data_IF_245411590574
#
_entry.id   IF_245411590574
#
_cell.length_a   1.000
_cell.length_b   1.000
_cell.length_c   1.000
_cell.angle_alpha   90.00
_cell.angle_beta   90.00
_cell.angle_gamma   90.00
#
_symmetry.space_group_name_H-M   'P 1'
#
loop_
_entity.id
_entity.type
_entity.pdbx_description
1 polymer ?
#
# COMPACT_ATOMS: atom_id res chain seq x y z
N UNK A 1 7.64 39.47 -45.59
CA UNK A 1 7.49 38.53 -44.95
C UNK A 1 8.12 37.98 -43.20
N UNK A 2 6.68 38.25 -42.57
CA UNK A 2 6.94 37.79 -41.10
C UNK A 2 5.93 38.67 -40.19
N UNK A 3 4.82 37.37 -40.70
CA UNK A 3 3.50 37.60 -39.50
C UNK A 3 2.62 37.25 -39.98
N UNK A 4 2.99 35.58 -39.01
CA UNK A 4 2.25 34.42 -39.22
C UNK A 4 2.27 33.68 -38.00
N UNK A 5 3.41 33.67 -37.37
CA UNK A 5 3.60 32.97 -36.50
C UNK A 5 3.00 32.83 -34.79
N UNK A 6 2.31 34.14 -34.58
CA UNK A 6 1.70 34.68 -33.51
C UNK A 6 0.40 33.86 -33.31
N UNK A 7 -0.45 33.79 -34.71
CA UNK A 7 -1.56 33.54 -34.43
C UNK A 7 -2.01 32.15 -34.68
N UNK A 8 -1.05 31.26 -34.56
CA UNK A 8 -1.42 29.95 -34.45
C UNK A 8 -1.33 29.06 -33.11
N UNK A 9 -0.43 30.07 -32.25
CA UNK A 9 0.33 29.79 -30.83
C UNK A 9 -1.12 29.86 -30.00
N UNK A 10 -1.99 30.27 -29.90
CA UNK A 10 -2.44 30.53 -29.38
C UNK A 10 -4.15 29.79 -29.39
N UNK A 11 -4.27 29.06 -30.76
CA UNK A 11 -5.49 27.82 -30.36
C UNK A 11 -4.66 26.42 -30.30
N UNK A 12 -3.48 26.43 -30.62
CA UNK A 12 -2.40 25.33 -30.32
C UNK A 12 -2.78 24.67 -28.74
N UNK A 13 -2.55 26.09 -28.09
CA UNK A 13 -2.16 25.88 -26.64
C UNK A 13 -3.71 25.82 -26.28
N UNK A 14 -4.58 26.24 -26.31
CA UNK A 14 -6.02 26.61 -26.17
C UNK A 14 -6.50 24.52 -26.28
N UNK A 15 -5.88 24.27 -27.66
CA UNK A 15 -6.31 22.54 -27.87
C UNK A 15 -5.68 21.86 -26.78
N UNK A 16 -3.77 21.95 -26.65
CA UNK A 16 -3.02 21.27 -25.88
C UNK A 16 -3.86 21.32 -24.49
N UNK A 17 -4.66 22.42 -23.88
CA UNK A 17 -5.25 22.27 -22.47
C UNK A 17 -6.03 21.50 -23.00
N UNK A 18 -7.17 22.09 -23.56
CA UNK A 18 -8.20 20.97 -23.51
C UNK A 18 -8.20 19.55 -23.76
N UNK A 19 -7.17 18.86 -23.95
CA UNK A 19 -7.22 17.78 -24.53
C UNK A 19 -5.73 17.11 -23.61
N UNK A 20 -4.88 17.87 -22.58
CA UNK A 20 -4.20 16.79 -21.50
C UNK A 20 -5.18 17.61 -20.27
N UNK A 21 -5.61 18.63 -19.98
CA UNK A 21 -6.28 18.87 -18.64
C UNK A 21 -7.05 17.42 -18.46
N UNK A 22 -8.20 16.55 -19.10
CA UNK A 22 -9.48 15.97 -18.74
C UNK A 22 -8.41 14.22 -18.87
N UNK A 23 -7.41 14.19 -19.20
CA UNK A 23 -6.58 12.98 -18.62
C UNK A 23 -5.67 12.86 -17.60
N UNK A 24 -4.74 13.98 -17.63
CA UNK A 24 -4.22 14.66 -16.13
C UNK A 24 -5.28 14.46 -15.10
N UNK A 25 -6.30 15.14 -15.13
CA UNK A 25 -7.43 15.18 -14.65
C UNK A 25 -7.80 13.75 -14.26
N UNK A 26 -8.06 13.27 -15.01
CA UNK A 26 -8.71 11.20 -14.49
C UNK A 26 -7.24 10.22 -14.37
N UNK A 27 -6.13 10.85 -14.60
CA UNK A 27 -5.13 9.96 -14.10
C UNK A 27 -4.64 10.74 -12.42
N UNK A 28 -4.94 11.78 -11.78
CA UNK A 28 -5.01 12.56 -10.86
C UNK A 28 -5.81 11.63 -9.92
N UNK A 29 -7.21 11.78 -10.68
CA UNK A 29 -8.44 11.15 -9.79
C UNK A 29 -8.36 9.33 -9.63
N UNK A 30 -7.41 8.75 -10.51
CA UNK A 30 -7.21 7.47 -10.36
C UNK A 30 -6.34 6.86 -9.56
N UNK A 31 -4.80 8.24 -9.28
CA UNK A 31 -4.08 8.11 -8.41
C UNK A 31 -4.23 8.65 -7.26
N UNK A 32 -5.06 9.53 -6.85
CA UNK A 32 -5.45 10.11 -5.37
C UNK A 32 -6.16 9.65 -4.53
N UNK A 33 -6.84 8.41 -4.36
CA UNK A 33 -6.77 7.08 -3.67
C UNK A 33 -5.74 6.93 -2.97
N UNK A 34 -4.88 6.12 -3.46
CA UNK A 34 -3.94 5.53 -3.20
C UNK A 34 -2.60 6.50 -2.58
N UNK A 35 -2.68 7.97 -3.20
CA UNK A 35 -1.92 9.31 -2.53
C UNK A 35 -2.42 9.55 -1.41
N UNK A 36 -3.64 9.51 -1.30
CA UNK A 36 -4.48 9.93 -0.01
C UNK A 36 -4.15 9.52 0.98
N UNK A 37 -4.41 8.05 0.96
CA UNK A 37 -4.01 7.12 2.30
C UNK A 37 -2.85 6.85 2.69
N UNK A 38 -1.73 6.87 1.56
CA UNK A 38 -0.34 7.42 2.18
C UNK A 38 -0.37 8.42 3.29
N UNK A 39 -0.59 9.32 2.79
CA UNK A 39 -0.49 10.92 3.97
C UNK A 39 -1.35 10.79 4.59
N UNK A 40 -2.13 9.99 4.76
CA UNK A 40 -3.20 10.32 6.19
C UNK A 40 -2.68 9.50 7.20
N UNK A 41 -2.44 7.90 6.92
CA UNK A 41 -1.94 7.03 7.70
C UNK A 41 -0.58 7.24 8.29
N UNK A 42 0.29 8.16 7.11
CA UNK A 42 1.63 8.41 7.83
C UNK A 42 1.54 9.81 8.59
N UNK A 43 -0.03 10.83 8.74
CA UNK A 43 0.28 11.60 9.86
C UNK A 43 -0.45 10.94 10.93
N UNK A 44 -1.31 9.78 10.93
CA UNK A 44 -1.41 9.08 12.05
C UNK A 44 -0.36 8.30 12.52
N UNK A 45 0.38 7.62 12.29
CA UNK A 45 1.34 7.09 12.70
C UNK A 45 2.42 8.12 13.60
N UNK A 46 2.40 9.22 13.17
CA UNK A 46 3.37 9.99 14.02
C UNK A 46 2.48 11.04 15.32
N UNK A 47 1.51 10.26 16.16
CA UNK A 47 1.02 10.68 16.71
C UNK A 47 1.22 9.83 17.77
N UNK A 48 1.61 8.37 17.70
CA UNK A 48 1.30 7.57 18.64
C UNK A 48 2.54 6.93 19.43
N UNK A 49 3.85 7.99 18.87
CA UNK A 49 5.47 7.11 20.11
C UNK A 49 5.23 7.77 21.01
N UNK A 50 5.74 6.77 22.11
CA UNK A 50 6.52 6.87 23.03
C UNK A 50 7.36 4.94 22.74
N UNK A 51 7.03 4.25 22.25
CA UNK A 51 8.02 3.42 22.00
C UNK A 51 8.67 3.29 20.26
N UNK A 52 9.91 2.21 19.82
CA UNK A 52 9.61 2.66 18.29
C UNK A 52 9.10 2.01 17.92
N UNK A 53 7.88 2.24 16.94
CA UNK A 53 7.08 1.38 16.55
C UNK A 53 7.31 0.18 15.59
N UNK A 54 8.35 0.31 14.91
CA UNK A 54 8.80 -1.07 14.12
C UNK A 54 9.41 -2.51 14.91
N UNK A 55 9.85 -2.20 16.29
CA UNK A 55 10.14 -3.06 16.92
C UNK A 55 9.13 -3.80 17.34
N UNK A 56 8.10 -3.51 17.81
CA UNK A 56 6.52 -3.79 18.74
C UNK A 56 5.86 -4.35 17.05
N UNK A 57 5.87 -3.81 15.80
CA UNK A 57 5.36 -4.81 14.98
C UNK A 57 5.97 -5.69 14.31
N UNK A 58 7.31 -6.09 14.54
CA UNK A 58 8.35 -7.32 14.64
C UNK A 58 7.75 -8.25 15.02
N UNK A 59 7.54 -7.78 16.53
CA UNK A 59 7.50 -8.93 17.79
C UNK A 59 5.45 -9.07 17.38
N UNK A 60 5.02 -8.70 16.88
CA UNK A 60 3.26 -8.79 16.60
C UNK A 60 3.61 -10.12 15.50
N UNK A 61 3.63 -9.13 14.80
CA UNK A 61 4.33 -10.29 13.19
C UNK A 61 4.83 -11.81 13.87
N UNK A 62 5.73 -11.66 14.52
CA UNK A 62 6.28 -13.11 14.63
C UNK A 62 5.69 -13.95 16.18
N UNK A 63 4.58 -13.06 16.85
CA UNK A 63 3.45 -13.53 17.14
C UNK A 63 2.32 -14.15 16.78
N UNK A 64 1.87 -13.47 15.72
CA UNK A 64 0.89 -13.81 15.00
C UNK A 64 0.81 -15.24 14.03
N UNK A 65 2.05 -14.74 13.54
CA UNK A 65 2.69 -15.76 12.33
C UNK A 65 2.98 -17.14 13.29
N UNK A 66 3.22 -17.57 14.20
CA UNK A 66 3.61 -18.13 15.28
C UNK A 66 1.60 -18.90 15.82
N UNK A 67 1.17 -17.73 16.09
CA UNK A 67 -0.34 -18.19 16.43
C UNK A 67 -0.78 -19.49 14.97
N UNK A 68 -0.69 -18.88 13.74
CA UNK A 68 -0.91 -19.16 12.78
C UNK A 68 -0.61 -20.91 12.26
N UNK A 69 1.18 -20.92 12.71
CA UNK A 69 1.34 -22.28 12.74
C UNK A 69 1.01 -23.11 13.80
N UNK A 70 0.47 -22.80 15.12
CA UNK A 70 0.39 -23.50 16.37
C UNK A 70 -1.10 -23.81 15.95
N UNK A 71 -2.07 -23.13 15.27
CA UNK A 71 -3.30 -24.32 15.13
C UNK A 71 -3.44 -25.92 14.43
N UNK A 72 -4.06 -26.67 15.58
CA UNK A 72 -4.25 -28.05 15.48
C UNK A 72 -5.40 -28.28 14.09
N UNK A 73 -5.04 -28.76 13.91
CA UNK A 73 -6.04 -29.63 13.06
C UNK A 73 -8.22 -29.56 13.64
N UNK A 74 -8.98 -28.90 12.97
CA UNK A 74 -10.41 -28.98 13.51
C UNK A 74 -10.37 -27.53 14.70
N UNK A 75 -9.33 -26.54 14.34
CA UNK A 75 -9.99 -25.09 14.58
C UNK A 75 -10.51 -24.70 14.04
N UNK A 76 -11.89 -24.08 14.09
CA UNK A 76 -12.89 -23.65 13.50
C UNK A 76 -12.31 -22.41 12.67
N UNK A 77 -12.66 -22.12 11.52
CA UNK A 77 -11.98 -21.77 9.95
C UNK A 77 -11.89 -20.60 9.96
N UNK A 78 -13.27 -20.15 10.85
CA UNK A 78 -13.50 -18.62 11.02
C UNK A 78 -12.06 -17.79 12.13
N UNK A 79 -11.50 -18.59 12.84
CA UNK A 79 -10.49 -18.45 13.83
C UNK A 79 -9.51 -18.18 13.32
N UNK A 80 -8.95 -19.05 12.07
CA UNK A 80 -7.70 -19.28 10.91
C UNK A 80 -8.19 -17.60 10.11
N UNK A 81 -9.21 -17.78 9.63
CA UNK A 81 -9.16 -16.38 8.61
C UNK A 81 -8.97 -15.24 9.42
N UNK A 82 -9.59 -15.09 10.80
CA UNK A 82 -9.43 -13.92 11.23
C UNK A 82 -7.74 -13.59 11.91
N UNK A 83 -7.23 -14.50 12.14
CA UNK A 83 -6.11 -14.25 12.67
C UNK A 83 -4.99 -14.38 11.36
N UNK A 84 -5.31 -14.70 10.57
CA UNK A 84 -4.78 -14.32 9.17
C UNK A 84 -4.95 -12.93 8.84
N UNK A 85 -6.13 -12.48 8.89
CA UNK A 85 -6.32 -10.78 8.52
C UNK A 85 -5.76 -9.95 9.19
N UNK A 86 -5.67 -10.25 10.47
CA UNK A 86 -4.85 -9.68 11.32
C UNK A 86 -2.85 -9.85 11.44
N UNK A 87 -2.77 -10.78 11.02
CA UNK A 87 -1.64 -11.12 9.99
C UNK A 87 -1.41 -10.06 8.77
N UNK A 88 -1.96 -9.87 7.84
CA UNK A 88 -2.23 -9.09 6.55
C UNK A 88 -2.07 -7.99 7.24
N UNK A 89 -3.06 -7.19 8.51
CA UNK A 89 -3.23 -5.52 8.60
C UNK A 89 -1.81 -5.22 9.25
N UNK A 90 -0.93 -6.54 9.71
CA UNK A 90 -0.04 -6.05 10.44
C UNK A 90 1.56 -6.27 9.39
N UNK A 91 1.35 -6.63 8.22
CA UNK A 91 1.92 -6.52 6.89
C UNK A 91 1.75 -4.99 6.48
N UNK A 92 0.21 -4.99 6.29
CA UNK A 92 -0.04 -3.23 5.63
C UNK A 92 0.56 -2.41 6.34
N UNK A 93 0.63 -2.56 7.92
CA UNK A 93 0.95 -1.52 8.66
C UNK A 93 1.97 -1.46 8.70
N UNK A 94 3.36 -2.52 8.61
CA UNK A 94 4.95 -2.55 8.21
C UNK A 94 5.24 -2.24 6.75
N UNK A 95 4.29 -2.60 5.88
CA UNK A 95 4.63 -2.15 4.49
C UNK A 95 4.67 -0.31 4.87
N UNK A 96 3.96 0.27 5.38
CA UNK A 96 3.77 1.57 5.44
C UNK A 96 4.89 2.11 6.32
N UNK A 97 5.06 1.49 7.39
CA UNK A 97 6.23 2.12 8.31
C UNK A 97 7.85 2.18 7.02
N UNK A 98 7.86 1.14 6.33
CA UNK A 98 9.49 1.51 5.84
C UNK A 98 9.16 1.95 4.46
N UNK A 99 7.90 2.08 4.04
CA UNK A 99 8.01 2.43 2.64
C UNK A 99 7.77 1.41 1.32
N UNK A 100 7.38 0.19 1.60
CA UNK A 100 7.16 -0.86 0.63
C UNK A 100 5.40 -1.03 0.33
N UNK A 101 5.65 -0.84 -1.49
CA UNK A 101 4.75 -1.27 -1.95
C UNK A 101 3.78 -2.41 -2.14
N UNK A 102 2.52 -2.56 -1.71
CA UNK A 102 1.76 -3.52 -1.82
C UNK A 102 0.26 -3.79 -2.36
N UNK A 103 -0.05 -4.86 -2.22
CA UNK A 103 -1.76 -5.24 -2.96
C UNK A 103 -2.59 -5.90 -1.97
N UNK A 104 -2.15 -6.41 -1.37
CA UNK A 104 -2.80 -6.88 0.18
C UNK A 104 -3.93 -7.00 0.39
N UNK A 105 -4.53 -5.89 0.09
CA UNK A 105 -6.41 -5.12 0.49
C UNK A 105 -6.83 -5.45 -0.60
N UNK A 106 -6.78 -5.04 -2.26
CA UNK A 106 -6.59 -5.29 -3.38
C UNK A 106 -6.62 -6.77 -3.74
N UNK A 107 -5.78 -7.41 -3.82
CA UNK A 107 -6.29 -9.59 -3.95
C UNK A 107 -6.91 -9.82 -3.88
N UNK A 108 -8.23 -10.63 -4.21
CA UNK A 108 -8.81 -11.28 -3.08
C UNK A 108 -7.95 -12.40 -2.30
N UNK A 109 -8.67 -12.97 -1.35
CA UNK A 109 -8.66 -14.03 -0.46
C UNK A 109 -8.10 -15.91 -1.59
N UNK A 110 -6.90 -16.38 -1.43
CA UNK A 110 -6.97 -17.34 -1.79
C UNK A 110 -5.20 -17.16 -2.32
N UNK A 111 -5.16 -17.99 -3.46
CA UNK A 111 -3.69 -18.38 -4.01
C UNK A 111 -3.00 -17.09 -3.96
N UNK A 112 -3.34 -15.94 -4.53
CA UNK A 112 -3.11 -14.63 -5.24
C UNK A 112 -2.31 -13.72 -3.88
N UNK A 113 -3.85 -13.82 -3.00
CA UNK A 113 -3.18 -13.60 -2.00
C UNK A 113 -2.03 -13.53 -1.07
N UNK A 114 -2.13 -15.41 -1.11
CA UNK A 114 -0.84 -15.86 -0.28
C UNK A 114 0.47 -15.72 -0.75
N UNK A 115 0.41 -15.06 -2.30
CA UNK A 115 1.70 -14.82 -2.53
C UNK A 115 2.48 -13.87 -2.91
N UNK A 116 1.38 -12.73 -2.97
CA UNK A 116 1.38 -11.68 -2.41
C UNK A 116 1.83 -11.47 -0.74
N UNK A 117 1.49 -12.13 0.29
CA UNK A 117 1.91 -12.74 1.40
C UNK A 117 3.13 -12.42 1.37
N UNK A 118 3.94 -13.10 0.75
CA UNK A 118 4.93 -13.72 0.56
C UNK A 118 5.94 -12.83 0.20
N UNK A 119 5.81 -12.21 -0.97
CA UNK A 119 6.06 -11.27 -2.00
C UNK A 119 6.54 -10.06 -0.71
N UNK A 120 5.35 -9.75 0.11
CA UNK A 120 5.72 -8.59 1.13
C UNK A 120 6.52 -9.08 2.20
N UNK A 121 6.59 -10.22 2.82
CA UNK A 121 7.32 -10.35 3.72
C UNK A 121 9.24 -10.75 3.25
N UNK A 122 9.23 -10.80 2.18
CA UNK A 122 10.16 -11.08 1.55
C UNK A 122 10.94 -9.15 1.15
N UNK A 123 9.95 -8.58 0.80
CA UNK A 123 10.02 -7.17 0.40
C UNK A 123 10.76 -6.70 2.09
N UNK A 124 9.73 -6.90 3.29
CA UNK A 124 10.13 -6.58 4.36
C UNK A 124 11.34 -6.75 4.94
N UNK A 125 11.96 -7.78 5.11
CA UNK A 125 13.26 -8.62 5.10
C UNK A 125 14.39 -7.50 4.47
N UNK A 126 14.10 -7.52 3.00
CA UNK A 126 14.87 -6.36 2.43
C UNK A 126 15.45 -5.69 2.91
N UNK A 127 14.41 -4.40 3.03
CA UNK A 127 14.19 -3.67 4.28
C UNK A 127 15.01 -3.75 5.28
N UNK A 128 15.15 -5.00 6.10
CA UNK A 128 15.69 -4.73 7.38
C UNK A 128 14.83 -5.13 8.46
N UNK A 129 13.45 -5.56 8.08
CA UNK A 129 12.49 -5.86 9.46
C UNK A 129 12.35 -7.72 9.69
N UNK A 130 12.53 -7.63 10.92
CA UNK A 130 12.82 -8.98 11.18
C UNK A 130 11.57 -9.76 10.84
N UNK A 131 10.86 -10.16 9.58
CA UNK A 131 9.33 -10.60 9.78
C UNK A 131 9.94 -12.76 9.40
N UNK A 132 8.92 -13.23 9.93
CA UNK A 132 9.04 -14.84 9.86
C UNK A 132 9.57 -14.75 8.07
#
# INVERSE_FOLDING_TARGET
MADATGSVAGPLVLFAVVSLAPSALFWCALKVPVLVHWVVDRRRARLASADPPVERLSADLRRVHRLLAAYPPGTPAARRLGTRQAYDELLTTACREVGVAHCLDSVPEGLDRDLERLRVEESLRHEGLAVP
#
